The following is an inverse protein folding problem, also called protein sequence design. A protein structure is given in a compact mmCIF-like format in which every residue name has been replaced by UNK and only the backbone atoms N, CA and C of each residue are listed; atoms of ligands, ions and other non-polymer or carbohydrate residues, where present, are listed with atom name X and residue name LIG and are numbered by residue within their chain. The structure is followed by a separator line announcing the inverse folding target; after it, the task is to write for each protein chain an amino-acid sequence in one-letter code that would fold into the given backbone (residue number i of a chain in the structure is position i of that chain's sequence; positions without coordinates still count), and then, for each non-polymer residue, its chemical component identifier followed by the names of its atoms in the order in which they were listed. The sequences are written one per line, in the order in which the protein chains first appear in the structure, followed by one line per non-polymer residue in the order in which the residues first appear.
data_IF_560043229202
#
_entry.id   IF_560043229202
#
_cell.length_a   1.000
_cell.length_b   1.000
_cell.length_c   1.000
_cell.angle_alpha   90.00
_cell.angle_beta   90.00
_cell.angle_gamma   90.00
#
_symmetry.space_group_name_H-M   'P 1'
#
loop_
_entity.id
_entity.type
_entity.pdbx_description
1 polymer ?
#
# COMPACT_ATOMS: atom_id res chain seq x y z
N UNK A 1 -8.87 -3.47 4.09
CA UNK A 1 -8.23 -4.49 3.54
C UNK A 1 -8.67 -5.46 2.62
N UNK A 2 -10.10 -6.35 2.60
CA UNK A 2 -10.46 -6.89 2.19
C UNK A 2 -11.25 -5.91 0.54
N UNK A 3 -11.50 -5.49 0.72
CA UNK A 3 -11.72 -4.14 -0.64
C UNK A 3 -10.44 -3.91 -1.28
N UNK A 4 -9.23 -3.79 -0.72
CA UNK A 4 -7.92 -3.65 -0.91
C UNK A 4 -7.11 -4.61 -1.79
N UNK A 5 -7.87 -6.04 -1.36
CA UNK A 5 -7.32 -7.60 -1.51
C UNK A 5 -8.01 -7.77 -2.85
N UNK A 6 -9.56 -7.28 -2.75
CA UNK A 6 -10.06 -7.60 -3.67
C UNK A 6 -10.00 -6.76 -5.28
N UNK A 7 -9.41 -5.27 -5.13
CA UNK A 7 -8.78 -4.43 -6.03
C UNK A 7 -7.85 -4.95 -6.61
N UNK A 8 -6.81 -5.57 -5.97
CA UNK A 8 -5.50 -6.08 -6.22
C UNK A 8 -5.79 -7.46 -7.27
N UNK A 9 -6.84 -8.49 -6.90
CA UNK A 9 -7.24 -9.28 -7.50
C UNK A 9 -7.59 -8.88 -9.18
N UNK A 10 -8.81 -8.08 -8.81
CA UNK A 10 -8.90 -7.52 -10.02
C UNK A 10 -8.24 -7.15 -10.93
N UNK A 11 -6.50 -6.64 -10.57
CA UNK A 11 -5.78 -5.76 -11.39
C UNK A 11 -4.96 -6.84 -12.12
N UNK A 12 -4.59 -7.95 -10.96
CA UNK A 12 -3.68 -8.81 -11.19
C UNK A 12 -4.85 -9.91 -12.62
N UNK A 13 -6.15 -9.94 -12.68
CA UNK A 13 -7.09 -10.29 -13.65
C UNK A 13 -6.76 -9.28 -14.88
N UNK A 14 -6.83 -7.88 -14.75
CA UNK A 14 -6.48 -7.32 -16.10
C UNK A 14 -5.33 -7.17 -16.51
N UNK A 15 -4.48 -8.08 -15.67
CA UNK A 15 -2.96 -7.81 -16.69
C UNK A 15 -2.92 -9.24 -16.80
N UNK A 16 -3.41 -10.28 -16.73
CA UNK A 16 -3.82 -11.54 -17.32
C UNK A 16 -4.41 -12.03 -18.59
N UNK A 17 -5.59 -10.78 -18.71
CA UNK A 17 -6.59 -10.26 -19.73
C UNK A 17 -5.32 -9.64 -20.69
N UNK A 18 -4.52 -8.82 -20.42
CA UNK A 18 -3.70 -8.01 -21.32
C UNK A 18 -2.53 -8.53 -21.84
N UNK A 19 -2.41 -9.92 -21.37
CA UNK A 19 -1.32 -10.83 -21.62
C UNK A 19 -0.34 -10.68 -20.80
N UNK A 20 -0.03 -9.81 -19.74
CA UNK A 20 1.11 -9.32 -18.81
C UNK A 20 0.86 -10.34 -17.65
N UNK A 21 1.97 -11.49 -17.32
CA UNK A 21 2.49 -12.22 -16.89
C UNK A 21 2.82 -11.55 -15.20
N UNK A 22 2.13 -11.91 -14.27
CA UNK A 22 2.62 -11.23 -12.75
C UNK A 22 2.82 -12.59 -12.17
N UNK A 23 3.98 -13.11 -11.94
CA UNK A 23 3.69 -14.86 -11.44
C UNK A 23 3.85 -14.28 -9.78
N UNK A 24 4.84 -13.06 -9.02
CA UNK A 24 4.87 -12.73 -8.00
C UNK A 24 3.59 -12.51 -6.98
N UNK A 25 3.59 -12.74 -5.92
CA UNK A 25 2.56 -12.04 -4.61
C UNK A 25 2.51 -10.96 -4.85
N UNK A 26 1.53 -10.28 -4.76
CA UNK A 26 1.46 -8.89 -4.72
C UNK A 26 1.28 -8.20 -2.86
N UNK A 27 2.09 -7.58 -3.27
CA UNK A 27 2.03 -7.23 -2.13
C UNK A 27 1.48 -5.75 -1.34
N UNK A 28 0.37 -6.31 -0.52
CA UNK A 28 -0.47 -5.02 0.45
C UNK A 28 0.11 -4.85 1.78
N UNK A 29 0.56 -3.78 1.68
CA UNK A 29 1.82 -3.11 2.96
C UNK A 29 0.34 -2.89 4.00
N UNK A 30 0.41 -3.41 5.54
CA UNK A 30 -0.42 -2.69 5.95
C UNK A 30 0.20 -2.90 7.59
N UNK A 31 -0.02 -1.78 8.30
CA UNK A 31 0.38 -1.09 9.57
C UNK A 31 0.00 -1.96 10.91
N UNK A 32 -1.56 -2.25 10.58
CA UNK A 32 -2.45 -3.04 11.48
C UNK A 32 -1.89 -4.29 12.00
N UNK A 33 -1.50 -4.39 12.67
CA UNK A 33 -0.82 -6.02 13.35
C UNK A 33 -2.00 -6.96 13.73
N UNK A 34 -3.00 -6.37 14.15
CA UNK A 34 -4.54 -7.19 14.68
C UNK A 34 -5.01 -7.60 13.48
N UNK A 35 -5.09 -7.00 11.86
CA UNK A 35 -5.76 -7.27 10.54
C UNK A 35 -4.51 -8.49 10.51
N UNK A 36 -3.67 -8.18 10.65
CA UNK A 36 -2.46 -9.35 10.28
C UNK A 36 -2.41 -10.61 10.90
N UNK A 37 -2.51 -10.72 12.06
CA UNK A 37 -3.02 -11.83 13.20
C UNK A 37 -4.15 -12.42 12.82
N UNK A 38 -4.76 -11.82 12.25
CA UNK A 38 -6.97 -12.19 12.26
C UNK A 38 -6.59 -12.56 10.44
N UNK A 39 -5.77 -12.22 9.68
CA UNK A 39 -5.59 -13.03 8.70
C UNK A 39 -4.81 -14.26 8.42
N UNK A 40 -4.09 -14.24 9.53
CA UNK A 40 -3.20 -15.87 9.93
C UNK A 40 -3.60 -16.82 10.32
N UNK A 41 -4.05 -16.03 11.45
CA UNK A 41 -4.99 -17.35 12.62
C UNK A 41 -6.13 -17.63 12.56
N UNK A 42 -6.53 -19.16 12.14
CA UNK A 42 -7.32 -19.71 11.92
C UNK A 42 -8.43 -19.78 13.21
N UNK A 43 -8.05 -19.55 13.82
CA UNK A 43 -8.54 -19.66 15.72
C UNK A 43 -9.28 -18.52 16.06
N UNK A 44 -9.26 -17.38 15.62
CA UNK A 44 -10.00 -16.28 15.80
C UNK A 44 -11.88 -16.55 15.12
N UNK A 45 -12.87 -17.25 16.08
CA UNK A 45 -13.89 -17.87 15.68
C UNK A 45 -14.64 -16.20 16.75
N UNK A 46 -14.10 -15.14 16.50
CA UNK A 46 -15.43 -13.73 16.39
C UNK A 46 -16.18 -13.16 15.97
N UNK A 47 -17.04 -13.95 16.48
CA UNK A 47 -18.66 -13.30 16.32
C UNK A 47 -19.27 -12.25 15.76
N UNK A 48 -18.91 -11.84 14.49
CA UNK A 48 -19.06 -10.70 13.42
C UNK A 48 -19.13 -11.50 12.29
N UNK A 49 -20.33 -12.06 11.32
CA UNK A 49 -20.61 -12.27 10.43
C UNK A 49 -19.75 -11.94 9.22
N UNK A 50 -19.50 -10.22 9.17
CA UNK A 50 -19.28 -9.61 8.12
C UNK A 50 -17.20 -9.54 8.10
N UNK A 51 -16.81 -9.73 8.98
CA UNK A 51 -15.47 -9.60 9.35
C UNK A 51 -15.06 -10.92 9.65
N UNK A 52 -16.15 -12.10 9.25
CA UNK A 52 -15.56 -13.37 9.14
C UNK A 52 -15.26 -13.77 7.34
N UNK A 53 -16.31 -13.31 6.69
CA UNK A 53 -16.24 -13.42 4.67
C UNK A 53 -14.67 -12.70 4.32
N UNK A 54 -14.46 -11.59 5.18
CA UNK A 54 -13.49 -10.69 4.29
C UNK A 54 -11.94 -11.44 4.79
N UNK A 55 -12.54 -11.69 6.11
CA UNK A 55 -11.05 -12.21 6.39
C UNK A 55 -10.81 -13.47 6.26
N UNK A 56 -11.80 -14.32 5.80
CA UNK A 56 -11.64 -16.00 5.22
C UNK A 56 -11.37 -15.34 3.56
N UNK A 57 -11.37 -14.38 3.26
CA UNK A 57 -11.08 -13.99 1.75
C UNK A 57 -9.94 -13.72 1.42
N UNK A 58 -9.22 -12.55 2.37
CA UNK A 58 -8.23 -12.32 2.52
C UNK A 58 -7.03 -13.76 2.91
N UNK A 59 -7.63 -14.62 3.65
CA UNK A 59 -6.69 -15.47 3.76
C UNK A 59 -7.29 -16.88 2.80
N UNK A 60 -7.53 -16.94 2.12
CA UNK A 60 -7.41 -17.69 1.02
C UNK A 60 -6.64 -17.32 0.00
N UNK A 61 -6.70 -15.77 -0.26
CA UNK A 61 -5.89 -15.22 -1.28
C UNK A 61 -3.84 -15.36 -0.77
N UNK A 62 -4.01 -14.83 0.84
CA UNK A 62 -2.22 -15.40 1.10
C UNK A 62 -2.02 -16.51 1.33
N UNK A 63 -3.03 -17.81 1.17
CA UNK A 63 -2.54 -19.20 1.33
C UNK A 63 -2.58 -19.55 -0.29
N UNK A 64 -3.49 -19.25 -0.96
CA UNK A 64 -2.55 -19.25 -2.58
C UNK A 64 -1.56 -18.36 -2.95
N UNK A 65 -1.09 -17.74 -2.34
CA UNK A 65 0.57 -17.13 -2.08
C UNK A 65 0.37 -16.00 -3.62
N UNK A 66 -0.92 -15.38 -3.87
CA UNK A 66 -1.54 -14.74 -4.77
C UNK A 66 -1.24 -13.04 -3.80
N UNK A 67 -1.06 -12.97 -2.55
CA UNK A 67 -0.78 -11.66 -2.14
C UNK A 67 -0.24 -11.59 -0.55
N UNK A 68 0.71 -11.03 -0.44
CA UNK A 68 1.54 -11.27 0.58
C UNK A 68 1.24 -9.85 1.52
N UNK A 69 1.59 -9.97 2.62
CA UNK A 69 0.61 -8.88 3.14
C UNK A 69 2.21 -8.64 4.56
N UNK A 70 3.14 -7.69 3.97
CA UNK A 70 4.12 -7.28 4.71
C UNK A 70 3.69 -6.27 5.76
N UNK A 71 4.36 -6.14 6.55
CA UNK A 71 4.19 -5.09 8.03
C UNK A 71 5.13 -3.77 7.80
N UNK A 72 4.10 -2.77 7.48
CA UNK A 72 4.86 -1.73 7.60
C UNK A 72 4.66 -0.35 8.69
N UNK A 73 5.87 0.35 9.59
CA UNK A 73 5.00 1.04 10.13
C UNK A 73 4.56 1.94 9.71
N UNK A 74 3.54 2.39 10.48
CA UNK A 74 2.67 4.12 10.63
C UNK A 74 3.15 4.82 10.03
N UNK A 75 4.75 4.98 10.71
CA UNK A 75 5.08 6.39 10.02
C UNK A 75 5.89 6.14 8.63
N UNK A 76 5.62 4.78 8.04
CA UNK A 76 6.67 4.62 6.85
C UNK A 76 4.93 4.30 6.05
N UNK A 77 3.58 4.13 6.22
CA UNK A 77 2.42 4.10 5.56
C UNK A 77 1.93 5.29 4.66
N UNK A 78 2.20 5.35 3.65
CA UNK A 78 2.37 6.29 2.41
C UNK A 78 1.08 7.00 2.51
N UNK A 79 -0.05 5.63 2.94
CA UNK A 79 -1.42 5.92 2.28
C UNK A 79 -1.81 7.29 3.45
N UNK A 80 -1.02 7.24 4.70
CA UNK A 80 -1.78 8.06 5.49
C UNK A 80 -2.18 9.40 5.06
N UNK A 81 -1.32 9.87 4.70
CA UNK A 81 -1.24 11.70 3.74
C UNK A 81 -2.67 11.50 2.69
N UNK A 82 -3.66 10.15 2.54
CA UNK A 82 -4.69 10.45 2.19
C UNK A 82 -5.87 10.18 3.26
N UNK A 83 -5.95 9.42 4.26
CA UNK A 83 -6.48 8.81 4.70
C UNK A 83 -6.78 9.51 5.91
N UNK A 84 -5.84 10.28 6.84
CA UNK A 84 -5.76 10.10 7.91
C UNK A 84 -5.15 12.15 8.15
N UNK A 85 -5.15 12.71 9.33
CA UNK A 85 -4.69 14.09 9.41
C UNK A 85 -3.85 13.93 10.17
N UNK A 86 -1.97 14.06 9.38
CA UNK A 86 -1.03 13.69 10.00
C UNK A 86 -0.31 15.32 10.61
N UNK A 87 0.13 14.45 11.52
CA UNK A 87 1.54 15.97 12.13
C UNK A 87 2.35 16.39 11.06
N UNK A 88 2.64 17.63 10.79
CA UNK A 88 3.36 18.44 9.83
C UNK A 88 4.50 17.24 9.64
N UNK A 89 5.40 16.90 10.71
CA UNK A 89 6.80 16.49 10.70
C UNK A 89 6.91 15.22 9.45
N UNK A 90 5.41 14.19 10.25
CA UNK A 90 5.24 13.12 9.54
C UNK A 90 4.49 12.91 8.10
N UNK A 91 3.74 14.18 7.97
CA UNK A 91 3.38 14.81 6.23
C UNK A 91 4.30 15.03 5.95
N UNK A 92 5.68 15.76 6.08
CA UNK A 92 6.83 16.14 5.29
C UNK A 92 7.49 14.95 4.68
N UNK A 93 7.73 14.33 6.07
CA UNK A 93 8.66 12.63 5.28
C UNK A 93 7.86 11.82 4.50
N UNK A 94 6.49 12.01 5.00
CA UNK A 94 5.81 10.65 3.74
C UNK A 94 5.58 11.63 2.45
N UNK A 95 5.67 12.92 2.33
CA UNK A 95 5.45 14.11 0.84
C UNK A 95 7.07 13.61 0.35
N UNK A 96 8.16 13.46 1.35
CA UNK A 96 9.47 13.55 0.37
C UNK A 96 9.06 12.05 -0.18
N UNK A 97 9.01 11.09 0.67
CA UNK A 97 9.38 9.12 0.47
C UNK A 97 8.09 9.37 -1.14
N UNK A 98 7.09 9.92 -0.92
CA UNK A 98 5.83 9.68 -2.32
C UNK A 98 6.81 10.42 -3.43
N UNK A 99 7.88 11.63 -3.25
CA UNK A 99 8.44 12.42 -4.20
C UNK A 99 7.54 13.35 -5.11
N UNK A 100 6.43 13.95 -3.85
CA UNK A 100 6.16 15.20 -4.47
C UNK A 100 6.94 16.39 -3.73
N UNK A 101 6.88 17.34 -5.34
CA UNK A 101 7.58 18.21 -5.03
C UNK A 101 7.06 19.50 -5.07
N UNK A 102 7.26 20.26 -4.04
CA UNK A 102 7.00 21.54 -4.04
C UNK A 102 7.00 22.77 -5.29
N UNK A 103 6.31 23.10 -6.04
CA UNK A 103 6.56 23.32 -7.44
C UNK A 103 6.36 24.68 -6.95
N UNK A 104 6.31 25.63 -6.13
CA UNK A 104 6.49 26.70 -5.66
C UNK A 104 7.81 26.68 -4.90
N UNK A 105 8.68 25.66 -4.40
CA UNK A 105 10.10 26.35 -3.42
C UNK A 105 11.51 27.12 -4.71
N UNK A 106 11.28 28.04 -4.68
CA UNK A 106 12.33 28.41 -5.18
C UNK A 106 13.62 27.65 -5.95
N UNK A 107 13.81 26.92 -6.99
CA UNK A 107 15.22 26.09 -7.01
C UNK A 107 16.11 27.25 -6.93
N UNK A 108 16.90 26.74 -6.30
CA UNK A 108 17.92 28.35 -5.81
C UNK A 108 19.21 27.51 -7.33
N UNK A 109 18.69 26.44 -7.94
CA UNK A 109 19.76 25.84 -8.99
C UNK A 109 19.48 26.92 -10.09
N UNK A 110 20.32 27.81 -10.15
CA UNK A 110 20.37 28.93 -11.32
C UNK A 110 21.03 28.10 -12.69
N UNK A 111 20.63 28.86 -13.73
CA UNK A 111 20.78 28.38 -15.05
C UNK A 111 22.01 28.76 -15.14
N UNK A 112 23.12 27.85 -15.34
CA UNK A 112 24.02 28.48 -16.05
C UNK A 112 24.43 28.38 -17.19
N UNK A 113 23.91 29.49 -17.41
CA UNK A 113 24.02 29.72 -19.55
C UNK A 113 25.54 29.74 -19.40
N UNK A 114 26.20 28.40 -19.59
CA UNK A 114 27.49 28.44 -20.45
C UNK A 114 27.36 28.86 -21.78
N UNK A 115 27.62 30.73 -21.85
CA UNK A 115 28.36 31.09 -23.09
C UNK A 115 30.01 30.94 -23.19
N UNK A 116 30.39 29.62 -23.52
CA UNK A 116 31.76 29.49 -23.93
C UNK A 116 31.75 30.33 -25.51
N UNK A 117 32.82 31.69 -25.45
CA UNK A 117 32.91 32.29 -26.75
C UNK A 117 34.54 31.40 -26.72
#
# INVERSE_FOLDING_TARGET
MASTASELTWIKQLLADLNIKHEAPMKMFCDNQAARHIAANPVFHERTKHIEVDCHFIREKIQAIEIETPFVKSEDQLVDIFTEGLGIKTFEDISCKLGLYDIYRPSLRGNVENNDD
#
